data_IF_715821230941
#
_entry.id   IF_715821230941
#
_cell.length_a   1.000
_cell.length_b   1.000
_cell.length_c   1.000
_cell.angle_alpha   90.00
_cell.angle_beta   90.00
_cell.angle_gamma   90.00
#
_symmetry.space_group_name_H-M   'P 1'
#
loop_
_entity.id
_entity.type
_entity.pdbx_description
1 polymer ?
#
# COMPACT_ATOMS: atom_id res chain seq x y z
N UNK A 1 -32.23 -29.05 -57.66
CA UNK A 1 -31.25 -27.96 -57.43
C UNK A 1 -31.85 -26.52 -57.72
N UNK A 2 -32.44 -25.65 -56.90
CA UNK A 2 -32.55 -24.58 -56.70
C UNK A 2 -31.75 -24.06 -55.49
N UNK A 3 -30.77 -23.08 -56.00
CA UNK A 3 -30.03 -21.88 -55.13
C UNK A 3 -30.16 -21.95 -53.74
N UNK A 4 -29.36 -21.89 -52.83
CA UNK A 4 -29.48 -20.76 -51.40
C UNK A 4 -29.99 -19.67 -51.23
N UNK A 5 -30.95 -19.33 -50.77
CA UNK A 5 -31.19 -17.85 -51.07
C UNK A 5 -30.72 -17.13 -49.89
N UNK A 6 -29.48 -16.18 -50.18
CA UNK A 6 -28.55 -15.35 -48.75
C UNK A 6 -29.82 -14.48 -48.30
N UNK A 7 -29.68 -13.82 -46.97
CA UNK A 7 -30.56 -12.75 -46.84
C UNK A 7 -30.02 -11.85 -46.89
N UNK A 8 -30.09 -10.74 -47.56
CA UNK A 8 -29.96 -9.20 -47.63
C UNK A 8 -28.69 -8.58 -46.62
N UNK A 9 -27.45 -8.30 -47.07
CA UNK A 9 -27.04 -7.10 -46.14
C UNK A 9 -27.60 -6.39 -45.23
N UNK A 10 -27.90 -6.17 -44.11
CA UNK A 10 -28.60 -5.35 -43.09
C UNK A 10 -27.20 -4.28 -42.64
N UNK A 11 -28.45 -2.96 -43.37
CA UNK A 11 -27.39 -2.19 -42.91
C UNK A 11 -26.66 -1.51 -42.28
N UNK A 12 -24.88 -1.41 -42.61
CA UNK A 12 -23.74 -0.76 -42.10
C UNK A 12 -23.85 0.00 -41.88
N UNK A 13 -24.59 0.96 -39.94
CA UNK A 13 -25.16 2.04 -39.92
C UNK A 13 -24.14 2.93 -39.98
N UNK A 14 -24.26 3.77 -40.90
CA UNK A 14 -22.83 4.70 -41.45
C UNK A 14 -22.40 5.81 -40.00
N UNK A 15 -21.91 5.25 -38.76
CA UNK A 15 -21.43 5.68 -37.76
C UNK A 15 -20.86 7.38 -38.80
N UNK A 16 -21.36 8.51 -38.59
CA UNK A 16 -20.55 9.19 -38.89
C UNK A 16 -19.21 9.67 -38.41
N UNK A 17 -18.35 9.28 -38.97
CA UNK A 17 -17.04 9.90 -38.89
C UNK A 17 -16.48 11.22 -38.12
N UNK A 18 -17.17 11.35 -36.87
CA UNK A 18 -16.70 12.49 -35.96
C UNK A 18 -14.84 12.64 -37.16
N UNK A 19 -14.94 13.55 -37.01
CA UNK A 19 -13.16 14.13 -37.30
C UNK A 19 -13.08 14.34 -36.28
N UNK A 20 -12.21 13.10 -35.63
CA UNK A 20 -10.94 13.36 -34.63
C UNK A 20 -9.95 13.94 -34.59
N UNK A 21 -10.07 15.81 -34.69
CA UNK A 21 -8.83 15.85 -34.82
C UNK A 21 -7.38 15.38 -34.12
N UNK A 22 -7.44 14.77 -33.07
CA UNK A 22 -6.46 13.86 -32.89
C UNK A 22 -6.45 12.92 -32.53
N UNK A 23 -6.45 12.03 -33.95
CA UNK A 23 -6.53 10.27 -34.21
C UNK A 23 -4.65 10.08 -34.35
N UNK A 24 -4.30 10.08 -32.87
CA UNK A 24 -2.52 9.94 -32.73
C UNK A 24 -2.55 8.64 -33.13
N UNK A 25 -2.06 8.57 -34.31
CA UNK A 25 -1.49 7.42 -34.72
C UNK A 25 -0.05 7.03 -34.00
N UNK A 26 0.63 6.54 -32.81
CA UNK A 26 1.92 6.68 -32.50
C UNK A 26 2.56 5.52 -33.50
N UNK A 27 3.28 6.51 -34.54
CA UNK A 27 4.29 5.62 -35.61
C UNK A 27 5.78 5.52 -34.60
N UNK A 28 6.18 3.98 -34.16
CA UNK A 28 7.52 4.32 -33.28
C UNK A 28 8.31 4.73 -33.86
N UNK A 29 9.04 5.62 -33.65
CA UNK A 29 10.61 6.76 -33.76
C UNK A 29 11.28 5.56 -34.15
N UNK A 30 11.50 5.40 -35.24
CA UNK A 30 13.20 4.55 -35.30
C UNK A 30 14.35 5.00 -34.62
N UNK A 31 14.78 4.05 -34.02
CA UNK A 31 15.62 4.34 -32.85
C UNK A 31 15.65 4.73 -31.25
N UNK A 32 14.24 5.33 -31.27
CA UNK A 32 13.61 5.83 -30.15
C UNK A 32 13.29 4.62 -29.04
N UNK A 33 13.14 3.53 -29.30
CA UNK A 33 12.44 2.40 -28.94
C UNK A 33 13.42 1.70 -28.15
N UNK A 34 14.44 1.91 -28.23
CA UNK A 34 15.83 0.95 -27.36
C UNK A 34 16.06 1.41 -26.13
N UNK A 35 14.91 2.48 -25.55
CA UNK A 35 15.65 2.61 -24.31
C UNK A 35 14.20 2.33 -23.38
N UNK A 36 12.89 1.62 -24.17
CA UNK A 36 12.03 0.71 -23.07
C UNK A 36 12.06 -0.76 -23.16
N UNK A 37 13.35 -1.03 -22.96
CA UNK A 37 13.54 -2.27 -23.00
C UNK A 37 13.46 -3.00 -21.51
N UNK A 38 12.10 -2.60 -20.81
CA UNK A 38 11.75 -2.93 -19.24
C UNK A 38 11.16 -4.23 -19.37
N UNK A 39 11.75 -5.49 -19.10
CA UNK A 39 11.14 -6.70 -19.04
C UNK A 39 9.68 -6.70 -17.89
N UNK A 40 8.72 -7.30 -18.93
CA UNK A 40 7.52 -7.26 -17.66
C UNK A 40 7.00 -8.31 -16.77
N UNK A 41 6.70 -8.36 -15.64
CA UNK A 41 6.77 -9.55 -15.11
C UNK A 41 4.90 -9.63 -14.77
N UNK A 42 4.38 -11.29 -14.97
CA UNK A 42 3.04 -11.30 -14.50
C UNK A 42 3.12 -11.81 -13.01
N UNK A 43 1.85 -10.90 -12.19
CA UNK A 43 2.07 -11.11 -10.76
C UNK A 43 0.50 -11.51 -10.70
N UNK A 44 0.39 -12.69 -9.85
CA UNK A 44 -1.17 -13.33 -10.41
C UNK A 44 -1.20 -13.24 -8.19
N UNK A 45 -2.30 -12.54 -8.24
CA UNK A 45 -3.06 -11.99 -6.95
C UNK A 45 -3.86 -12.80 -6.03
N UNK A 46 -3.99 -12.99 -4.76
CA UNK A 46 -4.73 -13.30 -4.40
C UNK A 46 -5.79 -14.83 -4.55
N UNK A 47 -6.13 -15.66 -3.44
CA UNK A 47 -7.06 -16.68 -3.85
C UNK A 47 -7.35 -17.00 -5.42
N UNK A 48 -7.71 -16.21 -6.00
CA UNK A 48 -8.73 -15.61 -7.75
C UNK A 48 -7.42 -15.73 -8.38
N UNK A 49 -6.18 -15.66 -8.34
CA UNK A 49 -5.16 -15.53 -9.13
C UNK A 49 -5.05 -14.36 -10.29
N UNK A 50 -5.58 -13.10 -9.78
CA UNK A 50 -5.95 -11.61 -10.62
C UNK A 50 -4.53 -11.62 -10.84
N UNK A 51 -4.84 -11.00 -12.32
CA UNK A 51 -3.07 -11.02 -13.09
C UNK A 51 -2.93 -9.51 -13.65
N UNK A 52 -1.94 -9.39 -12.86
CA UNK A 52 -1.46 -8.02 -12.87
C UNK A 52 0.30 -7.73 -13.65
N UNK A 53 0.30 -7.15 -14.91
CA UNK A 53 1.08 -6.91 -15.37
C UNK A 53 2.20 -5.94 -15.33
N UNK A 54 3.74 -6.04 -14.80
CA UNK A 54 3.94 -4.98 -14.44
C UNK A 54 5.60 -4.94 -14.74
N UNK A 55 5.90 -3.93 -14.83
CA UNK A 55 7.89 -3.93 -15.07
C UNK A 55 8.48 -4.20 -14.03
N UNK A 56 9.49 -5.02 -14.40
CA UNK A 56 10.37 -5.85 -13.31
C UNK A 56 10.87 -4.81 -13.13
N UNK A 57 11.71 -3.70 -13.28
CA UNK A 57 12.43 -2.40 -13.03
C UNK A 57 11.76 -1.70 -11.72
N UNK A 58 10.63 -1.20 -12.25
CA UNK A 58 9.63 -0.93 -10.89
C UNK A 58 9.71 -1.85 -9.86
N UNK A 59 9.13 -3.35 -9.93
CA UNK A 59 9.48 -4.17 -8.76
C UNK A 59 10.53 -3.86 -8.04
N UNK A 60 11.79 -4.11 -8.85
CA UNK A 60 13.19 -4.54 -8.12
C UNK A 60 13.53 -2.84 -7.51
N UNK A 61 12.98 -1.67 -8.10
CA UNK A 61 13.48 -0.07 -7.69
C UNK A 61 13.07 0.23 -5.82
N UNK A 62 11.74 -0.41 -5.78
CA UNK A 62 10.80 -0.28 -4.74
C UNK A 62 10.79 -1.52 -3.44
N UNK A 63 11.18 -2.43 -4.19
CA UNK A 63 11.08 -3.74 -3.13
C UNK A 63 12.33 -4.83 -3.41
N UNK A 64 13.13 -4.76 -1.97
CA UNK A 64 14.15 -6.06 -1.81
C UNK A 64 13.17 -7.35 -1.98
N UNK A 65 12.28 -7.43 -1.30
CA UNK A 65 11.24 -8.64 -2.03
C UNK A 65 11.64 -9.15 -3.12
N UNK A 66 10.97 -8.17 -3.91
CA UNK A 66 11.18 -8.35 -5.62
C UNK A 66 12.47 -8.22 -6.12
N UNK A 67 13.60 -7.93 -5.54
CA UNK A 67 14.77 -7.61 -6.29
C UNK A 67 15.46 -8.74 -5.70
N UNK A 68 15.02 -9.49 -4.25
CA UNK A 68 15.74 -11.09 -4.18
C UNK A 68 15.34 -12.12 -4.78
N UNK A 69 14.02 -12.59 -5.06
CA UNK A 69 13.16 -12.77 -6.17
C UNK A 69 13.68 -12.77 -7.60
N UNK A 70 14.38 -11.71 -8.05
CA UNK A 70 14.19 -11.57 -10.09
C UNK A 70 15.54 -11.48 -9.81
N UNK A 71 16.56 -11.84 -9.05
CA UNK A 71 18.28 -12.00 -9.10
C UNK A 71 18.94 -12.88 -10.06
N UNK A 72 18.58 -12.27 -11.18
CA UNK A 72 19.61 -13.21 -12.49
C UNK A 72 20.60 -14.28 -11.72
N UNK A 73 20.20 -15.83 -12.00
CA UNK A 73 20.66 -16.58 -11.04
C UNK A 73 20.07 -17.51 -10.16
N UNK A 74 19.13 -16.54 -9.84
CA UNK A 74 18.69 -17.29 -8.69
C UNK A 74 17.31 -18.26 -9.05
N UNK A 75 17.48 -19.42 -9.12
CA UNK A 75 17.08 -20.84 -9.28
C UNK A 75 15.83 -20.90 -8.60
N UNK A 76 14.53 -20.05 -8.83
CA UNK A 76 13.36 -19.42 -8.75
C UNK A 76 12.58 -20.20 -9.82
N UNK A 77 11.86 -21.27 -9.99
CA UNK A 77 10.99 -21.61 -10.60
C UNK A 77 10.02 -20.38 -11.79
N UNK A 78 9.65 -19.23 -10.60
CA UNK A 78 9.33 -18.37 -11.41
C UNK A 78 9.84 -17.07 -11.97
N UNK A 79 11.47 -17.07 -11.97
CA UNK A 79 12.47 -16.37 -13.28
C UNK A 79 12.23 -17.21 -14.29
N UNK A 80 11.97 -18.40 -14.10
CA UNK A 80 11.87 -18.92 -15.83
C UNK A 80 10.54 -19.05 -16.25
N UNK A 81 9.91 -18.32 -15.33
CA UNK A 81 8.02 -18.78 -15.97
C UNK A 81 7.50 -17.33 -15.93
N UNK A 82 8.52 -16.23 -15.67
CA UNK A 82 8.34 -14.94 -15.70
C UNK A 82 6.80 -14.59 -15.06
N UNK A 83 6.45 -15.67 -13.93
CA UNK A 83 5.22 -15.36 -12.91
C UNK A 83 5.81 -15.24 -11.82
N UNK A 84 5.09 -14.37 -10.74
CA UNK A 84 5.06 -14.79 -9.49
C UNK A 84 3.72 -15.09 -8.53
N UNK A 85 3.44 -15.50 -7.95
CA UNK A 85 2.26 -15.48 -7.09
C UNK A 85 2.49 -14.87 -5.72
N UNK A 86 1.50 -14.56 -5.40
CA UNK A 86 1.17 -13.41 -4.19
C UNK A 86 -0.38 -14.19 -3.85
N UNK A 87 -0.26 -15.40 -3.17
CA UNK A 87 -1.85 -15.96 -2.84
C UNK A 87 -2.77 -14.91 -1.62
N UNK A 88 -1.99 -14.90 -0.70
CA UNK A 88 -2.27 -13.90 0.67
C UNK A 88 -2.28 -12.46 -0.17
N UNK A 89 -2.17 -12.15 -0.35
CA UNK A 89 -2.24 -10.75 -1.11
C UNK A 89 -3.48 -10.23 -1.35
N UNK A 90 -4.39 -9.18 -1.02
CA UNK A 90 -5.57 -8.92 -1.64
C UNK A 90 -5.33 -8.02 -3.08
N UNK A 91 -6.49 -8.58 -3.69
CA UNK A 91 -6.18 -7.57 -5.20
C UNK A 91 -6.34 -6.31 -5.20
N UNK A 92 -7.02 -5.78 -4.65
CA UNK A 92 -7.30 -4.57 -4.06
C UNK A 92 -6.30 -3.61 -3.39
N UNK A 93 -5.17 -4.56 -2.76
CA UNK A 93 -3.97 -3.44 -1.87
C UNK A 93 -2.93 -3.93 -2.83
N UNK A 94 -2.72 -5.17 -3.58
CA UNK A 94 -1.90 -5.07 -4.54
C UNK A 94 -2.07 -3.54 -5.56
N UNK A 95 -3.21 -3.54 -6.24
CA UNK A 95 -3.59 -2.44 -6.95
C UNK A 95 -3.22 -0.96 -6.31
N UNK A 96 -3.32 -0.92 -5.76
CA UNK A 96 -2.34 0.13 -4.63
C UNK A 96 -0.98 0.42 -4.72
N UNK A 97 -0.42 -1.00 -4.56
CA UNK A 97 0.83 -0.46 -4.63
C UNK A 97 1.26 -0.41 -5.93
N UNK A 98 0.93 -1.10 -7.19
CA UNK A 98 1.11 -1.06 -8.63
C UNK A 98 0.80 0.43 -9.04
N UNK A 99 0.03 1.28 -8.81
CA UNK A 99 -0.58 2.88 -8.45
C UNK A 99 0.81 3.34 -7.97
N UNK A 100 1.27 3.30 -6.46
CA UNK A 100 2.42 3.85 -6.06
C UNK A 100 3.45 3.89 -6.78
N UNK A 101 3.83 2.47 -7.28
CA UNK A 101 5.11 2.12 -8.13
C UNK A 101 5.36 2.84 -9.71
N UNK A 102 4.04 3.09 -10.51
CA UNK A 102 3.80 4.37 -11.49
C UNK A 102 3.73 5.36 -11.53
N UNK A 103 2.48 5.69 -10.26
CA UNK A 103 2.33 7.11 -9.81
C UNK A 103 3.17 8.14 -8.97
N UNK A 104 4.11 7.54 -7.99
CA UNK A 104 4.54 7.63 -6.91
C UNK A 104 3.59 8.46 -5.59
N UNK A 105 2.14 7.82 -5.80
CA UNK A 105 1.01 7.92 -4.83
C UNK A 105 0.33 7.16 -4.48
N UNK A 106 -0.56 6.98 -3.30
CA UNK A 106 -1.54 6.44 -3.61
C UNK A 106 -2.86 7.14 -3.34
N UNK A 107 -3.85 6.69 -4.19
CA UNK A 107 -5.17 7.26 -4.37
C UNK A 107 -6.26 6.69 -3.22
N UNK A 108 -6.71 7.21 -2.28
CA UNK A 108 -7.54 6.79 -1.23
C UNK A 108 -8.83 7.62 -2.15
N UNK A 109 -9.98 6.15 -2.54
CA UNK A 109 -11.44 6.61 -2.48
C UNK A 109 -12.29 7.27 -1.67
N UNK A 110 -12.26 8.45 -1.85
CA UNK A 110 -12.84 9.59 -0.76
C UNK A 110 -14.12 9.71 -0.58
N UNK A 111 -15.14 8.62 -1.20
CA UNK A 111 -16.42 7.77 -1.22
C UNK A 111 -16.65 7.22 0.00
N UNK A 112 -15.83 6.19 0.32
CA UNK A 112 -15.67 5.13 0.91
C UNK A 112 -15.69 6.40 2.76
N UNK A 113 -16.57 5.99 3.74
CA UNK A 113 -16.94 6.22 4.95
C UNK A 113 -15.20 6.31 5.59
N UNK A 114 -14.95 7.17 6.39
CA UNK A 114 -13.62 7.32 6.91
C UNK A 114 -13.19 6.17 7.71
N UNK A 115 -13.87 5.53 8.56
CA UNK A 115 -13.48 4.27 9.33
C UNK A 115 -13.20 2.97 8.32
N UNK A 116 -13.85 2.85 7.12
CA UNK A 116 -13.74 2.06 6.16
C UNK A 116 -12.12 2.22 4.91
N UNK A 117 -11.55 3.76 5.42
CA UNK A 117 -10.27 4.28 5.09
C UNK A 117 -9.21 3.82 5.31
N UNK A 118 -9.60 3.13 6.76
CA UNK A 118 -8.23 2.83 7.42
C UNK A 118 -7.82 1.18 6.92
N UNK A 119 -8.94 0.40 6.52
CA UNK A 119 -8.46 -0.67 6.17
C UNK A 119 -7.56 -0.93 4.68
N UNK A 120 -7.73 -0.73 4.14
CA UNK A 120 -6.41 -0.48 2.89
C UNK A 120 -5.17 0.19 2.96
N UNK A 121 -5.47 1.34 3.75
CA UNK A 121 -4.19 1.78 4.26
C UNK A 121 -3.29 0.57 5.28
N UNK A 122 -3.81 -0.30 5.81
CA UNK A 122 -3.61 -0.90 6.78
C UNK A 122 -3.15 -2.38 6.07
N UNK A 123 -3.62 -2.70 5.40
CA UNK A 123 -3.85 -3.81 4.68
C UNK A 123 -2.36 -3.64 3.37
N UNK A 124 -1.78 -2.27 3.00
CA UNK A 124 -0.83 -1.77 2.35
C UNK A 124 -0.04 -1.38 3.09
N UNK A 125 -0.32 -1.22 4.77
CA UNK A 125 1.41 -0.97 5.71
C UNK A 125 2.13 -3.01 5.55
N UNK A 126 0.70 -3.77 5.88
CA UNK A 126 1.10 -4.95 5.80
C UNK A 126 2.00 -5.61 4.41
N UNK A 127 1.34 -5.05 3.79
CA UNK A 127 1.83 -5.77 2.32
C UNK A 127 3.15 -5.29 2.27
N UNK A 128 4.17 -3.37 2.17
CA UNK A 128 4.86 -2.95 1.92
C UNK A 128 6.10 -3.68 3.27
N UNK A 129 5.21 -4.18 4.46
CA UNK A 129 6.63 -4.57 5.57
C UNK A 129 6.76 -6.12 4.38
N UNK A 130 6.08 -6.88 4.23
CA UNK A 130 5.90 -8.37 3.63
C UNK A 130 6.93 -8.48 2.54
N UNK A 131 6.73 -7.19 1.66
CA UNK A 131 7.81 -6.94 -0.10
C UNK A 131 8.94 -6.19 0.11
N UNK A 132 9.25 -5.67 1.93
CA UNK A 132 10.36 -5.17 2.27
C UNK A 132 10.42 -3.77 1.16
N UNK A 133 9.39 -3.12 1.03
CA UNK A 133 9.44 -1.57 0.54
C UNK A 133 9.21 -0.66 1.20
N UNK A 134 10.51 -0.10 1.97
CA UNK A 134 10.54 0.98 2.75
C UNK A 134 10.08 2.06 2.38
N UNK A 135 10.07 2.30 1.15
CA UNK A 135 9.55 3.88 0.37
C UNK A 135 7.61 3.53 0.40
N UNK A 136 7.16 2.40 -0.13
CA UNK A 136 5.72 1.90 -0.24
C UNK A 136 5.07 2.45 1.91
N UNK A 137 6.01 1.93 2.77
CA UNK A 137 5.65 1.53 4.16
C UNK A 137 5.68 3.28 4.56
N UNK A 138 6.48 4.12 4.28
CA UNK A 138 6.35 5.19 4.74
C UNK A 138 5.53 6.15 4.29
N UNK A 139 5.21 5.84 2.88
CA UNK A 139 3.81 6.75 2.14
C UNK A 139 2.26 6.19 2.93
N UNK A 140 2.61 4.91 2.40
CA UNK A 140 1.47 4.64 3.22
C UNK A 140 1.22 4.88 4.60
N UNK A 141 2.03 4.96 5.80
CA UNK A 141 2.15 5.30 6.96
C UNK A 141 1.08 6.77 6.91
N UNK A 142 2.06 7.48 5.97
CA UNK A 142 1.81 9.64 5.82
C UNK A 142 0.40 9.35 5.21
N UNK A 143 -0.54 8.57 4.78
CA UNK A 143 -1.73 8.10 4.04
C UNK A 143 -2.64 8.31 5.31
N UNK A 144 -1.79 6.97 6.40
CA UNK A 144 -2.70 7.17 7.45
C UNK A 144 -3.22 7.90 8.81
N UNK A 145 -2.00 8.25 8.15
CA UNK A 145 -1.95 10.03 9.50
C UNK A 145 -2.72 11.31 8.78
N UNK A 146 -2.60 11.18 7.81
CA UNK A 146 -3.55 12.15 6.96
C UNK A 146 -4.86 11.95 6.89
N UNK A 147 -5.60 10.59 7.10
CA UNK A 147 -6.69 9.99 7.11
C UNK A 147 -7.26 10.53 8.36
N UNK A 148 -6.70 10.18 9.28
CA UNK A 148 -6.80 11.01 10.77
C UNK A 148 -7.22 12.31 11.48
N UNK A 149 -6.04 12.92 10.54
CA UNK A 149 -6.34 14.64 10.54
C UNK A 149 -7.08 14.80 9.94
N UNK A 150 -7.82 14.47 8.74
CA UNK A 150 -8.55 14.99 7.83
C UNK A 150 -9.88 14.98 9.01
N UNK A 151 -10.17 14.05 8.97
CA UNK A 151 -11.13 13.64 9.85
C UNK A 151 -11.74 13.54 11.07
N UNK A 152 -10.24 13.45 11.97
CA UNK A 152 -10.47 14.08 13.27
C UNK A 152 -11.15 12.37 13.96
N UNK A 153 -11.07 11.60 13.70
CA UNK A 153 -11.42 10.27 14.06
C UNK A 153 -10.09 9.47 14.46
N UNK A 154 -10.04 8.33 14.71
CA UNK A 154 -9.08 7.78 15.66
C UNK A 154 -9.18 6.61 14.48
N UNK A 155 -8.58 5.58 14.29
CA UNK A 155 -8.85 3.99 13.85
C UNK A 155 -9.95 3.44 14.25
N UNK A 156 -10.29 2.68 14.13
CA UNK A 156 -11.88 1.57 14.59
C UNK A 156 -10.45 0.67 15.47
N UNK A 157 -11.22 -0.07 16.92
CA UNK A 157 -10.02 -0.75 17.23
C UNK A 157 -9.60 -2.28 17.14
N UNK A 158 -10.74 -2.31 15.77
CA UNK A 158 -10.27 -3.78 14.93
C UNK A 158 -9.20 -3.50 13.98
N UNK A 159 -9.04 -2.64 13.84
CA UNK A 159 -7.70 -1.89 12.81
C UNK A 159 -6.36 -2.45 13.56
N UNK A 160 -6.33 -1.72 14.76
CA UNK A 160 -5.46 -2.21 15.69
C UNK A 160 -5.59 -3.18 15.87
N UNK A 161 -6.28 -3.84 16.40
CA UNK A 161 -5.96 -5.39 16.15
C UNK A 161 -5.70 -6.42 15.74
N UNK A 162 -5.64 -6.04 14.55
CA UNK A 162 -5.45 -6.50 13.07
C UNK A 162 -3.76 -6.36 12.70
N UNK A 163 -3.46 -5.27 12.83
CA UNK A 163 -2.33 -4.94 13.47
C UNK A 163 -1.43 -5.53 14.02
N UNK A 164 -1.54 -5.73 15.47
CA UNK A 164 -0.98 -6.61 16.36
C UNK A 164 -0.89 -7.63 15.93
N UNK A 165 -1.52 -8.59 15.16
CA UNK A 165 -1.90 -9.73 14.91
C UNK A 165 -0.82 -9.97 13.98
N UNK A 166 -0.89 -9.00 12.96
CA UNK A 166 -0.15 -9.08 11.72
C UNK A 166 1.38 -8.76 11.08
N UNK A 167 1.31 -7.62 12.74
CA UNK A 167 2.61 -6.88 12.53
C UNK A 167 3.61 -7.17 13.75
N UNK A 168 5.13 -7.22 13.63
CA UNK A 168 5.99 -7.04 15.03
C UNK A 168 5.67 -5.85 15.86
N UNK A 169 5.79 -6.35 17.28
CA UNK A 169 5.04 -5.27 18.40
C UNK A 169 5.78 -4.45 18.15
N UNK A 170 7.32 -3.88 17.92
CA UNK A 170 7.92 -3.46 17.55
C UNK A 170 8.03 -2.31 16.72
N UNK A 171 7.10 -2.78 15.70
CA UNK A 171 6.67 -2.19 14.20
C UNK A 171 6.68 -0.54 14.47
N UNK A 172 7.00 0.30 13.97
CA UNK A 172 6.62 1.76 13.80
C UNK A 172 5.57 2.24 13.77
N UNK A 173 4.53 1.43 12.81
CA UNK A 173 3.26 1.39 12.56
C UNK A 173 2.25 1.30 13.65
N UNK A 174 2.96 0.41 14.75
CA UNK A 174 2.67 0.12 16.07
C UNK A 174 2.74 1.07 17.29
N UNK A 175 3.60 1.75 17.42
CA UNK A 175 4.42 2.47 17.80
C UNK A 175 3.21 3.57 17.52
N UNK A 176 2.50 3.80 16.23
CA UNK A 176 2.07 5.18 15.44
C UNK A 176 0.58 4.88 16.21
N UNK A 177 0.08 3.90 16.36
CA UNK A 177 -1.32 3.57 17.04
C UNK A 177 -1.54 3.81 18.42
N UNK A 178 -0.43 3.65 19.69
CA UNK A 178 -0.30 3.67 20.33
C UNK A 178 -0.68 5.07 20.46
N UNK A 179 0.53 5.71 20.15
CA UNK A 179 0.86 7.19 20.50
C UNK A 179 -0.20 8.05 19.46
N UNK A 180 -1.61 7.43 18.53
CA UNK A 180 -2.56 7.36 18.29
C UNK A 180 -3.67 7.92 19.20
N UNK A 181 -3.86 6.65 20.03
CA UNK A 181 -4.75 6.17 21.21
C UNK A 181 -4.11 6.83 22.47
N UNK A 182 -3.39 7.18 22.77
CA UNK A 182 -2.28 8.31 24.22
C UNK A 182 -2.95 9.10 24.25
N UNK A 183 -3.08 9.95 22.83
CA UNK A 183 -2.81 11.37 22.40
C UNK A 183 -4.50 11.73 22.52
N UNK A 184 -5.00 10.97 21.53
CA UNK A 184 -6.64 11.28 21.40
C UNK A 184 -7.92 11.01 22.70
N UNK A 185 -7.47 10.17 23.46
CA UNK A 185 -8.18 9.97 24.74
C UNK A 185 -9.61 8.95 23.74
N UNK A 186 -9.32 8.48 22.81
CA UNK A 186 -10.38 8.00 21.58
C UNK A 186 -11.09 6.77 21.82
N UNK A 187 -10.50 6.32 23.38
CA UNK A 187 -11.37 4.64 23.36
C UNK A 187 -11.70 5.40 24.74
N UNK A 188 -13.20 5.56 24.95
CA UNK A 188 -13.20 5.67 26.53
C UNK A 188 -13.21 4.32 27.09
N UNK A 189 -12.69 4.32 28.06
CA UNK A 189 -13.07 2.50 28.63
C UNK A 189 -14.44 2.41 28.81
N UNK A 190 -15.71 2.41 28.23
CA UNK A 190 -17.11 2.65 27.95
C UNK A 190 -17.09 1.93 26.41
N UNK A 191 -16.67 1.96 26.07
CA UNK A 191 -16.21 1.67 24.31
C UNK A 191 -15.85 0.57 24.01
N UNK A 192 -15.08 0.13 24.60
CA UNK A 192 -13.87 -1.07 24.36
C UNK A 192 -14.81 -2.51 25.16
N UNK A 193 -15.07 -3.51 24.36
CA UNK A 193 -15.94 -4.43 24.64
C UNK A 193 -15.09 -5.39 25.55
N UNK A 194 -15.36 -5.76 26.69
CA UNK A 194 -14.76 -6.94 27.33
C UNK A 194 -14.16 -7.64 27.00
N UNK A 195 -14.97 -8.29 26.12
CA UNK A 195 -14.01 -9.55 25.01
C UNK A 195 -13.03 -9.34 24.01
N UNK A 196 -12.79 -7.96 23.89
CA UNK A 196 -11.69 -7.69 23.21
C UNK A 196 -10.13 -6.96 24.09
N UNK A 197 -10.76 -6.72 25.25
CA UNK A 197 -9.84 -6.64 26.37
C UNK A 197 -9.14 -8.32 26.93
N UNK A 198 -9.95 -9.21 26.84
CA UNK A 198 -9.36 -10.64 26.77
C UNK A 198 -8.23 -10.84 25.83
N UNK A 199 -8.24 -10.32 24.42
CA UNK A 199 -6.99 -10.81 23.50
C UNK A 199 -5.93 -10.88 23.79
N UNK A 200 -4.75 -11.60 24.43
CA UNK A 200 -3.77 -11.67 24.58
C UNK A 200 -2.37 -10.54 24.07
N UNK A 201 -3.03 -10.39 23.01
CA UNK A 201 -2.00 -9.39 22.15
C UNK A 201 -2.45 -7.64 22.72
N UNK A 202 -3.91 -7.52 23.02
CA UNK A 202 -4.00 -6.18 23.28
C UNK A 202 -4.03 -5.46 24.58
N UNK A 203 -3.64 -6.49 25.47
CA UNK A 203 -2.95 -6.27 26.83
C UNK A 203 -1.67 -5.40 27.12
N UNK A 204 -0.86 -6.42 25.88
CA UNK A 204 0.50 -5.34 25.84
C UNK A 204 0.37 -4.24 25.40
N UNK A 205 -0.72 -3.65 23.73
CA UNK A 205 -1.10 -2.69 23.48
C UNK A 205 -1.47 -1.47 24.95
N UNK A 206 -2.69 -2.31 25.38
CA UNK A 206 -3.44 -1.19 26.61
C UNK A 206 -2.07 -0.68 27.53
N UNK A 207 -1.24 -1.99 27.81
CA UNK A 207 -0.11 -1.06 28.84
C UNK A 207 1.09 -0.40 27.94
N UNK A 208 1.45 -0.37 26.89
CA UNK A 208 2.21 1.17 26.05
C UNK A 208 1.17 2.05 26.03
N UNK A 209 -0.19 2.32 25.97
CA UNK A 209 -1.16 3.23 25.83
C UNK A 209 -0.71 3.68 27.13
N UNK A 210 -1.16 3.08 28.61
CA UNK A 210 -1.12 3.22 30.09
C UNK A 210 0.57 4.16 29.80
N UNK A 211 1.52 3.39 29.28
CA UNK A 211 2.90 4.02 29.31
C UNK A 211 2.92 5.16 28.73
N UNK A 212 2.37 5.48 27.43
CA UNK A 212 2.89 6.68 26.66
C UNK A 212 1.97 7.68 27.45
N UNK A 213 0.93 7.81 28.07
CA UNK A 213 -0.74 8.58 29.06
C UNK A 213 0.75 8.96 29.70
N UNK A 214 1.11 8.21 30.42
CA UNK A 214 2.07 8.63 31.72
C UNK A 214 3.36 9.24 31.08
N UNK A 215 3.81 9.78 30.11
CA UNK A 215 4.42 10.32 29.52
C UNK A 215 4.28 11.80 29.23
N UNK A 216 3.52 12.02 28.42
CA UNK A 216 2.51 13.02 28.00
C UNK A 216 2.55 13.80 29.06
N UNK A 217 1.39 13.46 30.43
CA UNK A 217 1.17 14.16 31.35
C UNK A 217 2.55 14.33 32.35
N UNK A 218 3.70 13.98 32.27
CA UNK A 218 5.10 14.09 32.57
C UNK A 218 5.72 15.62 32.29
N UNK A 219 5.03 15.84 31.02
CA UNK A 219 5.59 17.30 30.31
C UNK A 219 4.67 17.94 30.15
N UNK A 220 4.71 18.75 30.97
CA UNK A 220 3.30 20.00 30.85
C UNK A 220 3.26 21.20 29.58
N UNK A 221 4.19 20.86 28.94
CA UNK A 221 4.73 22.19 28.21
C UNK A 221 4.69 21.95 26.65
N UNK A 222 3.88 20.71 26.17
CA UNK A 222 3.12 20.26 24.67
C UNK A 222 1.95 20.27 25.20
N UNK A 223 1.01 20.22 26.17
CA UNK A 223 -0.03 20.40 26.13
C UNK A 223 -1.30 21.19 25.55
N UNK A 224 -0.75 22.84 25.30
CA UNK A 224 -1.52 23.41 24.84
C UNK A 224 -1.42 23.63 23.25
N UNK A 225 -0.81 22.58 22.68
CA UNK A 225 -1.13 22.26 20.95
C UNK A 225 -1.63 20.80 21.13
N UNK A 226 -3.01 20.62 21.72
CA UNK A 226 -3.90 19.60 21.52
C UNK A 226 -3.86 18.58 20.21
N UNK A 227 -3.88 17.68 20.10
CA UNK A 227 -3.45 16.67 19.31
C UNK A 227 -1.92 16.83 18.27
N UNK A 228 -1.26 17.61 19.15
CA UNK A 228 -0.13 18.10 17.59
C UNK A 228 1.10 17.33 17.82
N UNK A 229 0.93 15.89 18.76
CA UNK A 229 2.15 15.12 19.01
C UNK A 229 2.69 13.94 17.41
N UNK A 230 1.90 13.50 17.01
CA UNK A 230 2.08 12.88 15.79
C UNK A 230 1.76 13.18 14.33
N UNK A 231 0.63 14.09 14.48
CA UNK A 231 0.66 14.69 13.14
C UNK A 231 2.03 15.66 12.76
N UNK A 232 3.00 16.01 13.92
CA UNK A 232 3.84 17.14 13.32
C UNK A 232 4.93 16.83 13.01
N UNK A 233 5.38 15.61 13.16
CA UNK A 233 6.43 14.58 13.11
C UNK A 233 6.18 13.19 12.34
N UNK A 234 5.68 13.20 11.14
CA UNK A 234 4.64 11.91 10.39
C UNK A 234 6.43 11.26 10.17
N UNK A 235 7.55 11.37 10.16
CA UNK A 235 8.59 11.08 9.86
C UNK A 235 9.51 10.27 10.90
N UNK A 236 8.76 10.38 12.19
CA UNK A 236 9.06 9.79 13.49
C UNK A 236 8.72 8.30 13.30
N UNK A 237 7.59 7.82 12.37
CA UNK A 237 7.27 6.18 12.02
C UNK A 237 7.87 6.56 10.86
N UNK A 238 8.40 6.94 9.66
CA UNK A 238 8.99 6.16 8.64
C UNK A 238 10.47 5.20 9.26
N UNK A 239 10.64 3.93 8.50
CA UNK A 239 11.77 3.31 8.13
C UNK A 239 12.46 3.90 7.57
N UNK A 240 13.84 3.73 7.99
CA UNK A 240 14.95 4.23 7.38
C UNK A 240 15.68 2.61 6.61
N UNK A 241 16.04 3.21 5.39
CA UNK A 241 16.62 2.14 4.32
C UNK A 241 17.59 2.03 4.92
N UNK A 242 18.23 0.94 5.43
CA UNK A 242 19.45 0.36 6.02
C UNK A 242 20.44 0.57 4.90
N UNK A 243 21.83 1.08 4.69
CA UNK A 243 22.15 1.25 3.48
C UNK A 243 22.82 0.17 2.92
N UNK A 244 22.86 -0.45 1.46
CA UNK A 244 23.18 -2.24 1.24
C UNK A 244 24.82 -1.49 1.34
N UNK A 245 25.35 -2.48 1.65
CA UNK A 245 27.29 -2.62 1.72
C UNK A 245 27.59 -2.13 0.48
N UNK A 246 27.15 -2.44 -0.50
CA UNK A 246 27.59 -1.98 -1.96
C UNK A 246 27.56 -0.07 -2.02
N UNK A 247 26.36 0.23 -1.14
CA UNK A 247 26.47 2.00 -1.61
C UNK A 247 27.34 2.65 -0.04
N UNK A 248 27.97 1.55 0.96
CA UNK A 248 28.21 2.60 1.72
C UNK A 248 29.89 2.57 1.33
N UNK A 249 30.25 1.56 0.44
CA UNK A 249 31.43 2.03 -0.38
C UNK A 249 32.07 3.03 -1.52
N UNK A 250 30.74 3.23 -2.04
CA UNK A 250 30.46 4.37 -3.07
C UNK A 250 31.13 5.66 -2.44
N UNK A 251 31.04 6.26 -1.36
CA UNK A 251 31.36 7.19 -0.50
C UNK A 251 32.71 7.59 0.39
N UNK A 252 33.83 7.14 -0.18
CA UNK A 252 35.30 7.55 0.34
C UNK A 252 35.65 7.62 -1.61
#
# INVERSE_FOLDING_TARGET
MAPPSIPSKSAASQRTVSDNKYRVTRRPIPGRLDHIKTEVVKVLVGKSEEAFMVHIGHLISTSDFFKAMLRSGANFKENNESTIKLPECLPETFSLYVEFIYAGQISMDKTLDVTSQYWPLTRLIRLADYIQSVELYNVAIDAFIDVCKDTNKSPPLTVVQTAYDDLQSDSSFIQLLVDMTANSNCYAEKDVPTAMMDSKNLGVFWFRVAQAMKKTEATPGDAENGRGSFGNHKTRYHRQKIPTAQEANKSD
#
